data_IF_636709587080
#
_entry.id   IF_636709587080
#
_cell.length_a   1.000
_cell.length_b   1.000
_cell.length_c   1.000
_cell.angle_alpha   90.00
_cell.angle_beta   90.00
_cell.angle_gamma   90.00
#
_symmetry.space_group_name_H-M   'P 1'
#
loop_
_entity.id
_entity.type
_entity.pdbx_description
1 polymer ?
#
# COMPACT_ATOMS: atom_id res chain seq x y z
N UNK A 1 -49.75 40.53 46.82
CA UNK A 1 -48.79 40.52 45.40
C UNK A 1 -47.46 41.06 46.01
N UNK A 2 -46.58 39.95 46.35
CA UNK A 2 -44.91 40.20 46.77
C UNK A 2 -44.11 39.94 45.22
N UNK A 3 -43.66 41.57 44.85
CA UNK A 3 -42.63 41.78 43.97
C UNK A 3 -41.23 41.17 44.86
N UNK A 4 -40.82 40.06 43.87
CA UNK A 4 -39.09 39.54 44.27
C UNK A 4 -38.37 40.60 43.83
N UNK A 5 -37.63 41.23 44.34
CA UNK A 5 -36.58 42.12 43.81
C UNK A 5 -35.37 40.82 44.32
N UNK A 6 -34.86 40.96 42.54
CA UNK A 6 -33.82 40.54 41.99
C UNK A 6 -32.58 41.12 42.08
N UNK A 7 -32.02 40.69 43.21
CA UNK A 7 -30.23 41.08 43.51
C UNK A 7 -29.35 41.33 42.80
N UNK A 8 -29.05 42.77 42.27
CA UNK A 8 -28.61 42.69 41.16
C UNK A 8 -26.87 41.93 40.96
N UNK A 9 -27.14 42.33 42.43
CA UNK A 9 -25.20 41.72 42.63
C UNK A 9 -24.93 39.94 42.73
N UNK A 10 -26.17 39.13 42.36
CA UNK A 10 -25.90 38.06 42.41
C UNK A 10 -25.93 37.45 40.57
N UNK A 11 -26.13 38.59 39.94
CA UNK A 11 -26.49 38.08 38.66
C UNK A 11 -24.94 38.05 37.70
N UNK A 12 -23.73 39.18 38.37
CA UNK A 12 -22.46 39.10 38.17
C UNK A 12 -21.43 37.71 37.89
N UNK A 13 -21.44 37.02 38.65
CA UNK A 13 -20.87 35.90 38.53
C UNK A 13 -21.36 34.96 37.77
N UNK A 14 -22.71 34.54 38.12
CA UNK A 14 -23.58 33.50 36.86
C UNK A 14 -22.88 34.30 35.74
N UNK A 15 -22.78 35.16 34.97
CA UNK A 15 -22.61 35.39 33.91
C UNK A 15 -20.99 34.98 33.53
N UNK A 16 -20.14 35.44 34.48
CA UNK A 16 -18.80 34.71 34.49
C UNK A 16 -18.07 33.87 34.41
N UNK A 17 -18.96 32.69 35.03
CA UNK A 17 -19.24 31.45 34.56
C UNK A 17 -19.97 30.79 33.82
N UNK A 18 -20.87 31.18 33.17
CA UNK A 18 -21.26 30.92 32.13
C UNK A 18 -20.23 31.10 30.94
N UNK A 19 -19.33 32.45 31.15
CA UNK A 19 -18.56 32.97 29.71
C UNK A 19 -17.33 31.99 29.98
N UNK A 20 -16.87 31.18 31.06
CA UNK A 20 -15.52 30.47 31.16
C UNK A 20 -15.81 29.29 30.51
N UNK A 21 -16.90 28.71 30.65
CA UNK A 21 -17.66 27.58 30.22
C UNK A 21 -17.70 27.18 28.35
N UNK A 22 -18.01 28.48 27.71
CA UNK A 22 -17.95 28.63 26.34
C UNK A 22 -16.90 28.45 25.68
N UNK A 23 -15.43 28.72 26.34
CA UNK A 23 -14.13 28.78 25.85
C UNK A 23 -13.34 27.32 25.91
N UNK A 24 -14.09 26.13 26.36
CA UNK A 24 -13.72 25.22 26.21
C UNK A 24 -14.08 24.41 24.87
N UNK A 25 -14.89 25.00 24.02
CA UNK A 25 -15.03 23.91 22.65
C UNK A 25 -14.40 24.23 21.37
N UNK A 26 -12.59 24.33 22.06
CA UNK A 26 -11.93 23.99 21.27
C UNK A 26 -11.89 22.43 20.67
N UNK A 27 -12.88 22.37 19.59
CA UNK A 27 -12.35 21.31 19.09
C UNK A 27 -11.68 20.23 18.44
N UNK A 28 -11.06 19.41 18.99
CA UNK A 28 -10.36 17.95 18.20
C UNK A 28 -11.12 18.40 16.92
N UNK A 29 -10.48 19.35 15.95
CA UNK A 29 -10.97 18.31 14.31
C UNK A 29 -10.32 17.49 14.79
N UNK A 30 -11.02 15.79 14.40
CA UNK A 30 -10.27 14.88 13.98
C UNK A 30 -9.53 14.80 12.62
N UNK A 31 -8.99 15.77 12.02
CA UNK A 31 -8.85 15.51 10.43
C UNK A 31 -8.23 13.93 10.44
N UNK A 32 -8.90 13.07 9.82
CA UNK A 32 -8.50 11.53 9.59
C UNK A 32 -6.96 12.48 8.97
N UNK A 33 -6.08 11.25 9.32
CA UNK A 33 -4.90 11.39 8.57
C UNK A 33 -4.64 10.56 7.19
N UNK A 34 -6.04 10.66 6.41
CA UNK A 34 -6.18 9.54 5.20
C UNK A 34 -4.82 9.95 4.39
N UNK A 35 -4.66 11.49 4.27
CA UNK A 35 -3.41 11.49 3.64
C UNK A 35 -1.71 11.02 4.07
N UNK A 36 -1.66 10.85 5.40
CA UNK A 36 -0.38 10.27 5.37
C UNK A 36 -0.20 8.40 5.52
N UNK A 37 -0.85 7.91 4.57
CA UNK A 37 -0.40 6.54 4.64
C UNK A 37 0.77 6.69 3.69
N UNK A 38 2.00 5.88 4.11
CA UNK A 38 3.01 5.68 3.42
C UNK A 38 2.49 4.90 2.21
N UNK A 39 2.90 5.30 0.93
CA UNK A 39 2.72 4.91 -0.33
C UNK A 39 2.68 3.11 -0.08
N UNK A 40 1.43 2.71 -0.28
CA UNK A 40 1.69 1.27 -0.15
C UNK A 40 1.70 0.89 -1.80
N UNK A 41 2.73 0.50 -2.22
CA UNK A 41 2.65 0.00 -3.31
C UNK A 41 1.53 -1.26 -3.71
N UNK A 42 0.56 -1.24 -4.94
CA UNK A 42 -0.24 -2.08 -5.12
C UNK A 42 0.21 -2.82 -6.71
N UNK A 43 0.65 -4.19 -6.54
CA UNK A 43 0.52 -4.80 -7.76
C UNK A 43 -0.51 -5.53 -7.70
N UNK A 44 -0.91 -5.96 -9.33
CA UNK A 44 -1.39 -6.37 -10.08
C UNK A 44 -0.76 -7.35 -10.66
N UNK A 45 -1.20 -8.57 -10.68
CA UNK A 45 -0.73 -9.96 -11.56
C UNK A 45 -1.10 -10.22 -12.90
N UNK A 46 -0.21 -10.21 -13.98
CA UNK A 46 -0.54 -10.42 -15.42
C UNK A 46 0.04 -11.84 -15.88
N UNK A 47 -0.39 -11.91 -17.00
CA UNK A 47 -0.08 -13.64 -17.90
C UNK A 47 -0.65 -13.72 -19.16
N UNK A 48 -0.16 -14.39 -20.13
CA UNK A 48 -0.23 -14.72 -21.45
C UNK A 48 -1.69 -15.92 -21.20
N UNK A 49 -3.13 -15.54 -21.74
CA UNK A 49 -3.93 -16.54 -21.69
C UNK A 49 -4.50 -16.74 -23.17
N UNK A 50 -4.55 -17.51 -23.74
CA UNK A 50 -5.15 -17.98 -25.20
C UNK A 50 -4.64 -16.94 -25.99
N UNK A 51 -3.06 -16.52 -26.10
CA UNK A 51 -2.30 -15.81 -26.88
C UNK A 51 -2.62 -14.19 -26.19
N UNK A 52 -3.57 -13.85 -25.35
CA UNK A 52 -3.73 -12.33 -24.49
C UNK A 52 -3.50 -11.83 -23.39
N UNK A 53 -2.58 -10.75 -23.20
CA UNK A 53 -1.89 -10.44 -22.29
C UNK A 53 -3.27 -10.00 -21.13
N UNK A 54 -3.17 -10.53 -19.92
CA UNK A 54 -4.65 -10.34 -19.44
C UNK A 54 -4.22 -10.34 -17.70
N UNK A 55 -5.15 -9.66 -16.75
CA UNK A 55 -5.07 -10.16 -15.45
C UNK A 55 -5.64 -11.57 -15.10
N UNK A 56 -4.37 -12.12 -13.87
CA UNK A 56 -4.74 -13.58 -14.02
C UNK A 56 -4.63 -13.80 -12.57
N UNK A 57 -5.01 -14.54 -12.13
CA UNK A 57 -5.25 -15.05 -10.15
C UNK A 57 -4.15 -16.18 -10.49
N UNK A 58 -3.19 -16.16 -9.29
CA UNK A 58 -1.97 -17.20 -8.90
C UNK A 58 -2.50 -18.00 -7.92
N UNK A 59 -2.40 -19.11 -7.96
CA UNK A 59 -2.31 -20.12 -6.88
C UNK A 59 -1.44 -20.90 -6.37
N UNK A 60 -1.49 -21.51 -5.01
CA UNK A 60 -0.64 -22.00 -4.43
C UNK A 60 0.89 -20.70 -4.28
N UNK A 61 0.78 -19.54 -4.26
CA UNK A 61 2.02 -18.85 -4.68
C UNK A 61 1.83 -17.84 -2.92
N UNK A 62 2.80 -18.70 -2.01
CA UNK A 62 3.35 -17.81 -1.21
C UNK A 62 4.55 -16.53 -1.14
N UNK A 63 4.07 -15.56 -0.81
CA UNK A 63 5.05 -14.22 -0.92
C UNK A 63 5.49 -13.98 0.65
N UNK A 64 6.77 -13.51 0.64
CA UNK A 64 7.17 -12.76 1.95
C UNK A 64 8.33 -11.63 1.40
N UNK A 65 8.73 -11.04 2.76
CA UNK A 65 9.64 -9.57 2.31
C UNK A 65 11.02 -10.55 3.37
N UNK A 66 12.17 -10.11 2.32
CA UNK A 66 13.33 -10.62 2.75
C UNK A 66 13.45 -9.59 3.89
N UNK A 67 14.18 -10.01 5.12
CA UNK A 67 14.59 -9.38 6.14
C UNK A 67 13.37 -8.67 6.84
N UNK A 68 12.30 -8.66 6.64
CA UNK A 68 11.57 -7.97 7.47
C UNK A 68 11.13 -8.73 8.72
N UNK A 69 10.60 -8.03 9.67
CA UNK A 69 10.30 -8.46 10.98
C UNK A 69 9.73 -9.45 10.92
N UNK A 70 10.19 -10.73 11.60
CA UNK A 70 9.46 -12.47 11.37
C UNK A 70 9.14 -12.48 10.17
N UNK A 71 10.12 -12.40 9.29
CA UNK A 71 9.87 -13.12 7.77
C UNK A 71 8.30 -12.46 7.46
N UNK A 72 7.36 -11.48 7.34
CA UNK A 72 6.13 -11.23 7.28
C UNK A 72 5.66 -11.70 6.02
N UNK A 73 5.07 -12.91 6.15
CA UNK A 73 4.14 -13.25 5.02
C UNK A 73 3.10 -12.60 4.39
N UNK A 74 3.36 -12.38 3.50
CA UNK A 74 1.56 -11.32 2.51
C UNK A 74 1.13 -12.13 2.05
N UNK A 75 1.50 -13.67 1.40
CA UNK A 75 0.49 -14.38 1.33
C UNK A 75 0.87 -15.81 1.67
N UNK A 76 0.24 -16.68 2.20
CA UNK A 76 0.48 -18.08 2.57
C UNK A 76 0.09 -19.19 1.59
N UNK A 77 -0.18 -19.03 0.37
CA UNK A 77 -0.35 -19.65 -0.69
C UNK A 77 -1.54 -20.22 -0.60
N UNK A 78 -2.32 -20.37 0.65
CA UNK A 78 -3.55 -21.09 0.74
C UNK A 78 -4.96 -20.58 0.03
N UNK A 79 -5.01 -19.58 -1.14
CA UNK A 79 -6.19 -19.18 -1.98
C UNK A 79 -5.17 -18.85 -3.21
N UNK A 80 -5.86 -18.31 -4.26
CA UNK A 80 -5.46 -17.93 -5.59
C UNK A 80 -5.65 -16.11 -5.08
N UNK A 81 -4.71 -15.42 -5.60
CA UNK A 81 -4.60 -14.41 -5.58
C UNK A 81 -4.25 -13.54 -6.95
N UNK A 82 -4.82 -12.14 -7.35
CA UNK A 82 -5.00 -11.45 -8.52
C UNK A 82 -4.02 -10.42 -8.52
N UNK A 83 -3.88 -10.18 -7.09
CA UNK A 83 -3.21 -8.83 -6.39
C UNK A 83 -2.31 -8.33 -5.36
N UNK A 84 -1.86 -7.63 -4.94
CA UNK A 84 -1.10 -7.84 -3.51
C UNK A 84 -0.27 -6.42 -3.15
N UNK A 85 -0.38 -6.33 -2.11
CA UNK A 85 0.69 -5.08 -1.49
C UNK A 85 2.03 -5.46 -1.07
N UNK A 86 2.67 -4.48 -1.40
CA UNK A 86 3.86 -5.06 -1.48
C UNK A 86 4.82 -3.83 -0.75
N UNK A 87 4.61 -3.88 0.59
CA UNK A 87 5.13 -2.29 1.24
C UNK A 87 6.43 -2.54 1.18
N UNK A 88 7.37 -1.18 0.76
CA UNK A 88 8.72 -0.72 0.59
C UNK A 88 8.93 -0.44 2.15
N UNK A 89 10.30 -0.59 2.31
CA UNK A 89 10.89 -0.28 3.76
C UNK A 89 11.33 1.13 3.40
N UNK A 90 10.92 1.81 4.61
CA UNK A 90 11.73 3.46 4.59
C UNK A 90 12.39 3.40 5.38
N UNK A 91 13.10 2.82 5.40
CA UNK A 91 14.76 2.46 5.94
C UNK A 91 15.72 1.56 5.11
N UNK A 92 15.93 1.76 4.21
CA UNK A 92 15.84 1.41 2.76
C UNK A 92 16.09 2.10 1.51
N UNK A 93 16.46 2.01 1.06
CA UNK A 93 16.48 1.83 -0.98
C UNK A 93 16.59 0.62 -1.09
N UNK A 94 15.91 -0.13 -0.56
CA UNK A 94 15.95 -1.62 -1.44
C UNK A 94 15.17 -2.09 -0.82
N UNK A 95 14.34 -2.96 -1.34
CA UNK A 95 12.92 -3.90 -1.03
C UNK A 95 13.21 -5.18 -1.69
N UNK A 96 12.87 -6.63 -1.00
CA UNK A 96 13.15 -7.90 -1.86
C UNK A 96 12.08 -8.46 -1.06
N UNK A 97 11.40 -9.38 -2.12
CA UNK A 97 10.56 -10.22 -1.63
C UNK A 97 10.57 -11.80 -2.33
N UNK A 98 10.34 -12.84 -1.78
CA UNK A 98 10.58 -14.01 -2.52
C UNK A 98 9.13 -14.20 -2.81
N UNK A 99 8.53 -14.83 -4.23
CA UNK A 99 7.50 -15.71 -4.58
C UNK A 99 7.80 -16.88 -4.60
N UNK A 100 7.40 -17.76 -3.94
CA UNK A 100 7.16 -19.39 -3.84
C UNK A 100 6.25 -20.13 -4.16
N UNK A 101 6.07 -21.14 -5.08
CA UNK A 101 5.35 -22.25 -5.54
C UNK A 101 5.35 -23.05 -4.53
N UNK A 102 4.62 -23.24 -4.04
CA UNK A 102 3.94 -24.25 -2.55
C UNK A 102 2.87 -25.46 -2.90
N UNK A 103 3.20 -26.14 -4.39
CA UNK A 103 2.25 -26.94 -4.87
C UNK A 103 2.33 -27.90 -4.52
N UNK A 104 2.57 -29.02 -3.93
CA UNK A 104 2.93 -30.44 -3.57
C UNK A 104 3.56 -31.08 -4.75
N UNK A 105 3.10 -30.48 -6.09
CA UNK A 105 3.83 -31.44 -7.47
C UNK A 105 4.99 -30.68 -7.55
N UNK A 106 5.33 -29.41 -7.17
CA UNK A 106 6.43 -28.95 -7.52
C UNK A 106 7.37 -28.58 -6.31
N UNK A 107 6.92 -29.51 -5.05
CA UNK A 107 7.65 -28.82 -3.87
C UNK A 107 9.34 -29.09 -4.06
N UNK A 108 9.20 -30.59 -4.79
CA UNK A 108 10.96 -31.38 -5.36
C UNK A 108 11.64 -30.03 -5.91
N UNK A 109 11.47 -29.15 -6.64
CA UNK A 109 11.93 -28.10 -7.39
C UNK A 109 12.26 -26.84 -6.94
N UNK A 110 11.58 -26.66 -5.56
CA UNK A 110 11.91 -25.26 -4.78
C UNK A 110 11.62 -23.79 -5.56
N UNK A 111 10.46 -24.46 -6.46
CA UNK A 111 10.71 -23.19 -7.66
C UNK A 111 10.04 -21.98 -6.73
N UNK A 112 10.87 -20.53 -6.66
CA UNK A 112 10.70 -19.52 -6.20
C UNK A 112 11.34 -18.17 -7.15
N UNK A 113 10.98 -16.87 -6.58
CA UNK A 113 11.75 -15.87 -7.61
C UNK A 113 11.69 -14.87 -6.38
N UNK A 114 13.29 -14.15 -6.45
CA UNK A 114 13.61 -13.16 -5.54
C UNK A 114 13.19 -11.80 -6.59
N UNK A 115 12.32 -11.14 -6.38
CA UNK A 115 11.70 -10.00 -6.20
C UNK A 115 12.42 -8.33 -6.16
N UNK A 116 13.08 -7.68 -6.77
CA UNK A 116 14.38 -6.42 -5.97
C UNK A 116 14.04 -5.50 -6.51
N UNK A 117 13.12 -4.63 -5.67
CA UNK A 117 12.92 -3.22 -6.15
C UNK A 117 13.97 -2.41 -4.97
N UNK A 118 14.48 -1.56 -6.17
CA UNK A 118 15.86 -0.27 -6.21
C UNK A 118 14.71 0.86 -6.47
N UNK A 119 14.83 2.18 -5.32
CA UNK A 119 14.14 3.07 -5.36
C UNK A 119 14.70 4.12 -4.50
N UNK A 120 14.55 5.74 -4.93
CA UNK A 120 14.85 6.96 -3.60
C UNK A 120 13.66 6.80 -3.46
N UNK A 121 13.32 7.43 -2.13
CA UNK A 121 12.29 7.68 -1.06
C UNK A 121 12.40 9.19 -1.16
N UNK A 122 11.25 10.02 -0.97
CA UNK A 122 10.81 11.61 -0.78
C UNK A 122 10.23 11.39 0.13
N UNK A 123 10.44 11.92 1.37
CA UNK A 123 9.51 12.52 2.71
C UNK A 123 8.76 13.68 2.06
N UNK A 124 7.42 13.49 2.35
CA UNK A 124 6.31 14.52 2.07
C UNK A 124 6.10 14.73 3.66
N UNK A 125 5.93 16.08 3.39
CA UNK A 125 5.28 16.86 4.95
C UNK A 125 4.04 17.07 4.80
N UNK A 126 2.77 16.27 5.32
CA UNK A 126 1.50 16.43 4.95
C UNK A 126 0.74 17.59 6.15
N UNK A 127 1.09 17.12 7.02
CA UNK A 127 0.63 18.73 8.13
C UNK A 127 1.18 17.91 9.66
N UNK A 128 1.29 19.07 10.96
CA UNK A 128 2.05 18.42 11.93
C UNK A 128 1.25 17.79 13.07
N UNK A 129 -0.23 17.31 12.79
CA UNK A 129 -1.12 16.70 13.21
C UNK A 129 -0.65 15.17 12.21
N UNK A 130 -0.46 14.80 11.15
CA UNK A 130 -0.11 13.77 10.54
C UNK A 130 1.17 13.39 10.45
N UNK A 131 2.46 14.30 10.58
CA UNK A 131 3.27 14.46 10.36
C UNK A 131 3.62 14.71 8.77
N UNK A 132 4.90 12.98 8.62
CA UNK A 132 5.30 12.95 6.99
C UNK A 132 4.57 11.49 6.60
N UNK A 133 4.70 11.40 4.85
CA UNK A 133 4.69 10.34 3.98
C UNK A 133 5.56 9.86 3.25
N UNK A 134 6.03 9.19 2.99
CA UNK A 134 6.96 8.86 2.02
C UNK A 134 6.26 8.26 0.23
N UNK A 135 7.32 8.97 -0.32
CA UNK A 135 6.18 8.50 -2.15
C UNK A 135 8.68 7.79 -2.44
N UNK A 136 8.07 7.05 -3.22
CA UNK A 136 9.07 6.27 -3.77
C UNK A 136 8.89 6.62 -5.56
N UNK A 137 9.84 6.73 -5.83
CA UNK A 137 10.52 6.60 -7.03
C UNK A 137 11.62 5.13 -7.86
N UNK A 138 10.63 4.79 -8.28
CA UNK A 138 11.74 3.24 -8.77
C UNK A 138 13.43 3.63 -9.86
N UNK A 139 14.09 2.98 -9.52
CA UNK A 139 15.09 3.12 -10.29
C UNK A 139 15.65 1.72 -11.20
N UNK A 140 15.74 0.35 -10.21
CA UNK A 140 15.51 -0.19 -10.97
C UNK A 140 14.80 -1.84 -10.61
N UNK A 141 14.57 -2.60 -10.83
CA UNK A 141 13.85 -3.79 -10.65
C UNK A 141 14.67 -4.96 -10.92
N UNK A 142 14.80 -5.65 -10.28
CA UNK A 142 15.57 -7.25 -10.77
C UNK A 142 14.55 -8.01 -10.24
N UNK A 143 14.29 -9.65 -11.14
CA UNK A 143 13.76 -10.86 -11.10
C UNK A 143 14.87 -11.82 -11.09
N UNK A 144 14.61 -13.24 -10.59
CA UNK A 144 15.32 -14.32 -11.07
C UNK A 144 14.55 -15.10 -12.29
N UNK A 145 13.58 -14.74 -12.64
CA UNK A 145 13.31 -14.92 -14.11
C UNK A 145 12.69 -16.79 -14.02
N UNK A 146 12.41 -17.53 -12.69
CA UNK A 146 11.14 -18.79 -12.99
C UNK A 146 9.87 -18.42 -13.09
N UNK A 147 9.51 -17.83 -12.59
CA UNK A 147 8.09 -17.66 -12.04
C UNK A 147 7.53 -16.20 -12.97
N UNK A 148 8.32 -14.97 -12.72
CA UNK A 148 8.22 -14.23 -12.51
C UNK A 148 8.97 -13.28 -13.62
N UNK A 149 8.14 -13.48 -15.27
CA UNK A 149 8.86 -12.72 -16.46
C UNK A 149 9.45 -11.55 -16.49
N UNK A 150 8.29 -10.57 -15.91
CA UNK A 150 8.95 -9.32 -16.29
C UNK A 150 7.77 -8.07 -14.91
N UNK A 151 8.72 -7.03 -14.79
CA UNK A 151 7.81 -6.34 -13.85
C UNK A 151 7.91 -4.79 -14.22
N UNK A 152 6.35 -4.11 -14.41
CA UNK A 152 6.47 -2.73 -14.71
C UNK A 152 6.15 -1.88 -13.71
N UNK A 153 6.70 -0.20 -13.32
CA UNK A 153 5.61 0.04 -12.58
C UNK A 153 5.45 1.28 -13.83
N UNK A 154 4.22 1.81 -14.30
CA UNK A 154 3.57 2.91 -15.24
C UNK A 154 3.88 4.22 -14.39
N UNK A 155 5.08 5.18 -14.92
CA UNK A 155 5.16 6.36 -15.03
C UNK A 155 6.44 6.57 -13.88
N UNK A 156 6.65 5.69 -13.41
CA UNK A 156 8.18 4.63 -12.31
C UNK A 156 7.95 5.59 -11.11
N UNK A 157 7.11 6.00 -10.61
CA UNK A 157 6.47 6.77 -9.08
C UNK A 157 5.66 5.68 -8.54
N UNK A 158 5.40 5.79 -7.11
CA UNK A 158 4.29 5.51 -6.13
C UNK A 158 4.63 6.27 -4.93
N UNK A 159 2.83 6.65 -5.02
CA UNK A 159 2.19 7.63 -4.26
C UNK A 159 1.51 7.10 -3.36
N UNK A 160 0.95 7.91 -2.31
CA UNK A 160 -0.32 7.17 -1.34
C UNK A 160 -1.14 6.98 -2.03
N UNK A 161 -1.38 7.18 -3.83
CA UNK A 161 -2.75 6.97 -3.83
C UNK A 161 -3.04 5.44 -4.14
N UNK A 162 -4.23 5.26 -3.83
CA UNK A 162 -4.64 3.85 -3.56
C UNK A 162 -4.99 3.40 -4.64
N UNK A 163 -4.23 3.02 -6.20
CA UNK A 163 -4.10 2.49 -6.93
C UNK A 163 -3.01 1.76 -7.69
N UNK A 164 -3.67 0.52 -8.58
CA UNK A 164 -2.16 -0.30 -8.97
C UNK A 164 -1.90 0.44 -9.72
N UNK A 165 -0.17 0.32 -9.25
CA UNK A 165 0.82 1.04 -9.75
C UNK A 165 1.87 0.12 -10.14
N UNK A 166 2.12 -1.41 -9.96
CA UNK A 166 2.99 -2.83 -10.07
C UNK A 166 1.81 -3.54 -10.90
N UNK A 167 2.87 -3.68 -12.31
CA UNK A 167 2.40 -4.87 -12.76
C UNK A 167 3.19 -5.98 -12.85
N UNK A 168 2.93 -7.31 -12.51
CA UNK A 168 4.16 -7.87 -11.87
C UNK A 168 3.54 -9.62 -13.33
N UNK A 169 4.33 -9.65 -14.12
CA UNK A 169 3.72 -10.29 -15.18
C UNK A 169 4.67 -11.85 -15.03
N UNK A 170 3.67 -13.17 -15.14
CA UNK A 170 4.11 -14.09 -15.20
C UNK A 170 4.15 -14.94 -16.06
N UNK A 171 5.16 -15.91 -16.05
CA UNK A 171 5.51 -16.81 -17.26
C UNK A 171 3.98 -18.00 -17.03
N UNK A 172 3.50 -17.83 -17.36
CA UNK A 172 2.13 -18.68 -18.06
C UNK A 172 2.66 -20.09 -18.75
N UNK A 173 3.71 -19.87 -19.69
CA UNK A 173 4.06 -20.96 -20.82
C UNK A 173 3.52 -20.40 -21.78
N UNK A 174 2.79 -19.27 -22.13
CA UNK A 174 2.29 -19.09 -23.26
C UNK A 174 2.92 -17.79 -24.08
N UNK A 175 2.92 -17.99 -25.07
CA UNK A 175 3.56 -16.71 -26.09
C UNK A 175 2.30 -15.37 -26.37
N UNK A 176 2.40 -14.42 -26.23
CA UNK A 176 1.18 -13.27 -27.01
C UNK A 176 1.28 -13.79 -28.16
N UNK A 177 0.06 -14.44 -28.82
CA UNK A 177 -0.23 -13.99 -29.96
C UNK A 177 -0.38 -12.67 -30.66
N UNK A 178 1.31 -12.47 -31.42
CA UNK A 178 1.12 -11.52 -32.26
C UNK A 178 0.69 -11.83 -33.70
N UNK A 179 -0.52 -11.74 -33.65
CA UNK A 179 -1.19 -11.87 -35.30
C UNK A 179 -0.64 -10.45 -35.86
N UNK A 180 -0.19 -10.87 -37.50
CA UNK A 180 1.06 -10.31 -38.38
C UNK A 180 -0.07 -9.22 -38.78
N UNK A 181 -1.16 -8.66 -38.35
CA UNK A 181 -2.18 -7.99 -39.25
C UNK A 181 -2.14 -6.34 -39.05
N UNK A 182 -1.29 -6.29 -38.57
CA UNK A 182 -0.97 -4.44 -38.53
C UNK A 182 0.12 -3.86 -39.66
N UNK A 183 0.27 -4.60 -40.31
CA UNK A 183 0.81 -3.74 -42.03
C UNK A 183 -0.24 -3.02 -43.03
#
# INVERSE_FOLDING_TARGET
MQKAKINRLALFPILLLGGMAGLMQGGCSTEECYDNRNALPYAGFYGVMEGKMEQISVDSIRVYGIGAPGDSILSEGNRSIANLYLPFRIDSDTTQYVFKLINKLYEPYNIADTLTFIYSREARFVSAACGASYVYTIKDIKTTGLLIDSVAVPGGRITNADVENIHIYFNTGEDPDYSEDDE
#
